data_IF_463866855443
#
_entry.id   IF_463866855443
#
_cell.length_a   1.000
_cell.length_b   1.000
_cell.length_c   1.000
_cell.angle_alpha   90.00
_cell.angle_beta   90.00
_cell.angle_gamma   90.00
#
_symmetry.space_group_name_H-M   'P 1'
#
loop_
_entity.id
_entity.type
_entity.pdbx_description
1 polymer ?
#
# COMPACT_ATOMS: atom_id res chain seq x y z
N UNK A 1 17.59 -13.28 0.63
CA UNK A 1 17.91 -12.89 1.97
C UNK A 1 16.15 -13.38 2.35
N UNK A 2 16.50 -14.34 3.43
CA UNK A 2 15.28 -14.57 4.16
C UNK A 2 14.49 -14.03 4.90
N UNK A 3 13.32 -14.10 5.27
CA UNK A 3 12.30 -12.94 6.29
C UNK A 3 12.99 -12.81 7.59
N UNK A 4 12.79 -13.76 8.04
CA UNK A 4 13.54 -14.39 9.36
C UNK A 4 14.66 -14.00 9.17
N UNK A 5 15.59 -13.06 8.37
CA UNK A 5 16.75 -12.74 8.46
C UNK A 5 16.99 -11.00 9.06
N UNK A 6 15.44 -10.57 8.63
CA UNK A 6 15.27 -9.26 8.95
C UNK A 6 14.41 -8.56 9.83
N UNK A 7 14.23 -9.71 10.47
CA UNK A 7 13.33 -9.74 12.05
C UNK A 7 14.24 -9.78 12.93
N UNK A 8 14.09 -8.46 14.01
CA UNK A 8 14.70 -8.28 15.50
C UNK A 8 14.15 -8.39 15.99
N UNK A 9 14.81 -8.78 17.63
CA UNK A 9 13.74 -8.72 18.89
C UNK A 9 14.11 -7.25 19.10
N UNK A 10 12.46 -6.81 19.61
CA UNK A 10 12.56 -5.58 19.79
C UNK A 10 12.72 -5.25 21.37
N UNK A 11 12.69 -6.11 22.12
CA UNK A 11 13.17 -5.81 23.52
C UNK A 11 14.87 -5.30 23.96
N UNK A 12 15.62 -6.02 22.62
CA UNK A 12 16.76 -5.86 22.52
C UNK A 12 17.61 -4.54 22.14
N UNK A 13 16.32 -3.56 21.38
CA UNK A 13 16.79 -2.84 20.58
C UNK A 13 16.25 -1.70 21.58
N UNK A 14 15.13 -1.53 22.27
CA UNK A 14 14.92 -0.71 23.71
C UNK A 14 16.31 -0.36 24.68
N UNK A 15 16.11 1.05 24.29
CA UNK A 15 17.76 1.55 25.05
C UNK A 15 17.52 1.34 26.69
N UNK A 16 17.97 1.45 27.61
CA UNK A 16 18.63 1.63 29.27
C UNK A 16 17.82 2.62 29.39
N UNK A 17 17.11 2.61 29.74
CA UNK A 17 16.22 4.20 31.39
C UNK A 17 14.93 4.27 30.15
N UNK A 18 14.33 3.42 29.11
CA UNK A 18 13.14 3.54 28.37
C UNK A 18 12.28 2.11 28.81
N UNK A 19 10.70 2.94 29.54
CA UNK A 19 9.67 1.33 29.55
C UNK A 19 9.09 1.66 28.57
N UNK A 20 8.86 -0.03 28.53
CA UNK A 20 8.14 -0.37 27.28
C UNK A 20 7.09 -1.07 27.29
N UNK A 21 5.76 -0.35 27.35
CA UNK A 21 4.71 -0.85 27.91
C UNK A 21 4.27 -1.91 26.54
N UNK A 22 3.78 -2.95 26.39
CA UNK A 22 3.13 -3.63 25.31
C UNK A 22 1.55 -3.71 25.54
N UNK A 23 1.56 -2.27 24.70
CA UNK A 23 -0.35 -2.71 24.69
C UNK A 23 -0.53 -1.39 23.93
N UNK A 24 -1.86 -1.46 23.38
CA UNK A 24 -1.88 -0.53 22.27
C UNK A 24 -2.71 0.55 22.80
N UNK A 25 -2.63 1.87 21.87
CA UNK A 25 -3.42 3.25 22.92
C UNK A 25 -4.89 3.05 21.69
N UNK A 26 -5.69 3.17 22.92
CA UNK A 26 -7.01 3.14 22.32
C UNK A 26 -7.27 4.32 22.33
N UNK A 27 -7.72 5.50 23.20
CA UNK A 27 -7.85 6.79 22.64
C UNK A 27 -6.64 7.82 23.74
N UNK A 28 -6.97 8.74 22.95
CA UNK A 28 -6.25 10.34 23.34
C UNK A 28 -6.70 11.19 23.90
N UNK A 29 -6.67 11.94 25.07
CA UNK A 29 -7.08 12.89 25.84
C UNK A 29 -6.03 14.10 26.04
N UNK A 30 -5.93 14.70 24.66
CA UNK A 30 -4.57 15.96 25.06
C UNK A 30 -5.42 17.02 25.81
N UNK A 31 -5.97 17.51 26.28
CA UNK A 31 -6.70 18.55 27.16
C UNK A 31 -5.87 17.53 28.31
N UNK A 32 -6.08 16.47 28.49
CA UNK A 32 -5.37 16.05 29.63
C UNK A 32 -4.37 15.77 29.63
N UNK A 33 -3.24 15.62 28.93
CA UNK A 33 -2.09 15.19 28.52
C UNK A 33 -2.42 13.50 28.92
N UNK A 34 -3.19 12.79 28.66
CA UNK A 34 -3.19 11.56 29.21
C UNK A 34 -4.15 10.78 27.67
N UNK A 35 -3.47 9.09 27.88
CA UNK A 35 -3.87 8.18 26.93
C UNK A 35 -4.28 7.06 27.52
N UNK A 36 -5.40 6.49 26.92
CA UNK A 36 -5.94 5.59 27.35
C UNK A 36 -5.36 4.12 26.54
N UNK A 37 -4.91 2.76 27.28
CA UNK A 37 -4.64 1.73 26.71
C UNK A 37 -5.68 0.49 26.54
N UNK A 38 -5.51 -0.41 25.31
CA UNK A 38 -6.92 -1.12 25.28
C UNK A 38 -6.66 -2.38 26.44
N UNK A 39 -5.93 -2.25 26.96
CA UNK A 39 -5.88 -3.90 28.20
C UNK A 39 -5.70 -3.01 29.39
N UNK A 40 -7.00 -3.59 30.47
CA UNK A 40 -6.80 -2.89 31.66
C UNK A 40 -7.22 -1.54 31.96
N UNK A 41 -7.91 -0.95 30.84
CA UNK A 41 -8.26 0.61 31.02
C UNK A 41 -7.37 1.58 31.81
N UNK A 42 -6.01 1.12 31.58
CA UNK A 42 -4.80 1.93 31.79
C UNK A 42 -4.67 2.97 31.38
N UNK A 43 -4.20 4.39 32.27
CA UNK A 43 -4.27 5.16 31.39
C UNK A 43 -2.63 5.82 32.22
N UNK A 44 -1.90 6.37 30.99
CA UNK A 44 -0.76 7.11 30.67
C UNK A 44 -0.88 8.70 30.76
N UNK A 45 -0.34 9.29 31.87
CA UNK A 45 -0.04 10.62 31.72
C UNK A 45 1.22 10.93 30.91
N UNK A 46 1.56 12.05 30.26
CA UNK A 46 2.93 12.78 29.76
C UNK A 46 3.05 14.16 29.85
N UNK A 47 3.95 14.43 29.70
CA UNK A 47 4.74 15.89 29.30
C UNK A 47 4.90 16.24 27.89
N UNK A 48 5.16 15.38 27.39
CA UNK A 48 5.37 15.82 26.23
C UNK A 48 5.06 14.32 25.23
N UNK A 49 4.13 14.27 23.99
CA UNK A 49 3.66 13.06 23.66
C UNK A 49 4.34 13.67 21.69
N UNK A 50 4.94 12.23 21.55
CA UNK A 50 5.54 11.91 19.91
C UNK A 50 4.70 9.90 19.71
N UNK A 51 3.74 10.89 18.45
CA UNK A 51 2.56 9.72 17.81
C UNK A 51 3.21 9.20 16.73
N UNK A 52 3.94 8.87 16.72
CA UNK A 52 4.46 7.52 15.92
C UNK A 52 4.44 6.16 15.12
N UNK A 53 2.82 6.27 14.84
CA UNK A 53 2.10 5.14 14.57
C UNK A 53 2.19 4.33 13.04
N UNK A 54 2.56 5.19 12.45
CA UNK A 54 3.06 4.87 11.09
C UNK A 54 1.41 4.73 10.48
N UNK A 55 1.04 3.80 9.34
CA UNK A 55 0.07 3.64 8.67
C UNK A 55 -0.16 2.16 8.57
N UNK A 56 -1.79 2.35 8.13
CA UNK A 56 -2.46 1.15 8.21
C UNK A 56 -2.78 0.93 6.77
N UNK A 57 -3.02 -0.45 6.50
CA UNK A 57 -3.09 -0.96 4.92
C UNK A 57 -4.14 -1.04 4.85
N UNK A 58 -5.27 -0.49 3.69
CA UNK A 58 -6.80 -0.57 3.85
C UNK A 58 -6.74 -0.59 2.43
N UNK A 59 -6.71 -2.36 2.08
CA UNK A 59 -7.03 -3.01 1.43
C UNK A 59 -8.84 -3.48 1.11
N UNK A 60 -9.67 -2.69 2.61
CA UNK A 60 -10.77 -2.70 2.53
C UNK A 60 -11.80 -1.32 1.76
N UNK A 61 -10.80 -0.98 0.96
CA UNK A 61 -10.70 0.24 0.11
C UNK A 61 -11.06 -0.16 -0.92
N UNK A 62 -10.79 -1.49 -1.44
CA UNK A 62 -10.86 -1.96 -2.88
C UNK A 62 -11.96 -3.09 -2.65
N UNK A 63 -13.19 -2.77 -3.30
CA UNK A 63 -13.87 -3.56 -3.41
C UNK A 63 -13.93 -4.94 -4.23
N UNK A 64 -14.30 -5.83 -3.32
CA UNK A 64 -13.59 -7.60 -3.84
C UNK A 64 -12.53 -8.18 -2.84
N UNK A 65 -11.98 -6.91 -2.30
CA UNK A 65 -10.94 -7.52 -0.98
C UNK A 65 -11.38 -6.85 0.60
N UNK A 66 -12.47 -7.45 1.26
CA UNK A 66 -13.11 -6.67 2.49
C UNK A 66 -12.16 -7.51 3.48
N UNK A 67 -11.23 -8.65 3.13
CA UNK A 67 -10.37 -9.17 4.68
C UNK A 67 -9.25 -8.45 4.47
N UNK A 68 -9.00 -7.62 4.18
CA UNK A 68 -7.64 -6.79 4.08
C UNK A 68 -6.40 -7.52 3.84
N UNK A 69 -5.33 -7.96 4.48
CA UNK A 69 -3.95 -8.74 4.26
C UNK A 69 -4.15 -10.27 3.74
N UNK A 70 -5.62 -10.95 4.53
CA UNK A 70 -5.89 -11.80 3.87
C UNK A 70 -6.32 -12.21 2.80
N UNK A 71 -7.42 -11.67 2.16
CA UNK A 71 -7.69 -11.50 0.83
C UNK A 71 -6.63 -11.78 -0.13
N UNK A 72 -5.59 -10.71 -0.10
CA UNK A 72 -4.05 -10.48 -0.66
C UNK A 72 -3.63 -11.65 -0.82
N UNK A 73 -3.47 -12.59 0.76
CA UNK A 73 -2.41 -13.69 0.71
C UNK A 73 -3.30 -14.68 -0.33
N UNK A 74 -5.27 -14.78 0.09
CA UNK A 74 -5.84 -16.27 -0.09
C UNK A 74 -5.96 -15.93 -1.69
N UNK A 75 -6.57 -14.83 -2.36
CA UNK A 75 -6.47 -14.51 -3.94
C UNK A 75 -6.01 -14.88 -4.57
N UNK A 76 -6.21 -15.56 -6.03
CA UNK A 76 -5.01 -16.16 -6.63
C UNK A 76 -4.49 -15.11 -7.75
N UNK A 77 -3.01 -15.19 -8.10
CA UNK A 77 -2.52 -14.05 -8.72
C UNK A 77 -2.54 -12.65 -7.87
N UNK A 78 -3.09 -12.47 -6.65
CA UNK A 78 -3.14 -10.90 -5.78
C UNK A 78 -1.84 -10.89 -5.33
N UNK A 79 -1.20 -10.09 -5.15
CA UNK A 79 -0.22 -9.68 -4.54
C UNK A 79 0.24 -8.68 -4.10
N UNK A 80 0.86 -8.62 -2.99
CA UNK A 80 1.42 -6.98 -2.65
C UNK A 80 2.60 -7.01 -1.73
N UNK A 81 3.40 -6.08 -1.70
CA UNK A 81 4.90 -6.09 -1.11
C UNK A 81 4.76 -5.16 0.62
N UNK A 82 4.05 -4.55 0.60
CA UNK A 82 3.66 -3.94 1.56
C UNK A 82 3.55 -4.55 2.94
N UNK A 83 3.91 -5.79 3.33
CA UNK A 83 3.83 -6.34 4.17
C UNK A 83 4.61 -7.86 4.17
N UNK A 84 5.33 -8.20 5.42
CA UNK A 84 6.28 -9.81 4.71
C UNK A 84 5.50 -10.62 4.16
N UNK A 85 5.00 -11.08 4.48
CA UNK A 85 4.06 -12.78 4.00
C UNK A 85 3.40 -12.19 2.29
N UNK A 86 2.90 -10.90 2.23
CA UNK A 86 2.84 -10.79 0.69
C UNK A 86 3.87 -10.30 0.33
N UNK A 87 5.18 -10.06 0.10
CA UNK A 87 6.19 -9.89 -0.29
C UNK A 87 6.36 -11.40 -0.05
N UNK A 88 6.27 -12.80 0.16
CA UNK A 88 7.07 -13.84 -0.28
C UNK A 88 5.99 -14.58 -1.42
N UNK A 89 4.70 -13.73 -1.26
CA UNK A 89 3.55 -14.51 -2.37
C UNK A 89 4.26 -13.54 -3.23
N UNK A 90 4.30 -12.26 -3.46
CA UNK A 90 4.25 -11.48 -4.45
C UNK A 90 5.94 -12.14 -5.26
N UNK A 91 6.72 -12.84 -4.60
CA UNK A 91 8.08 -13.23 -5.63
C UNK A 91 7.22 -14.64 -5.76
N UNK A 92 7.15 -15.55 -5.06
CA UNK A 92 6.06 -16.83 -6.03
C UNK A 92 4.59 -16.35 -6.85
N UNK A 93 4.61 -15.97 -7.26
CA UNK A 93 3.50 -15.16 -8.34
C UNK A 93 4.48 -14.35 -9.35
N UNK A 94 5.39 -14.37 -9.20
CA UNK A 94 6.26 -13.75 -10.14
C UNK A 94 7.04 -14.68 -10.88
N UNK A 95 7.29 -15.60 -10.14
CA UNK A 95 8.25 -17.04 -10.54
C UNK A 95 7.28 -18.12 -11.47
N UNK A 96 5.85 -17.84 -11.13
CA UNK A 96 5.32 -18.70 -11.84
C UNK A 96 4.61 -18.13 -12.82
N UNK A 97 5.04 -17.00 -13.37
CA UNK A 97 4.31 -16.26 -14.31
C UNK A 97 4.28 -16.50 -15.65
N UNK A 98 3.07 -17.01 -16.60
CA UNK A 98 4.04 -17.64 -17.91
C UNK A 98 3.83 -16.52 -19.21
N UNK A 99 4.67 -17.00 -20.03
CA UNK A 99 4.00 -16.23 -21.59
C UNK A 99 2.83 -15.86 -21.97
N UNK A 100 2.93 -14.87 -22.38
CA UNK A 100 1.27 -14.08 -22.88
C UNK A 100 0.62 -14.10 -21.73
N UNK A 101 0.57 -14.04 -20.86
CA UNK A 101 -0.24 -13.12 -19.34
C UNK A 101 0.27 -11.60 -19.27
N UNK A 102 -0.81 -11.26 -18.59
CA UNK A 102 -0.93 -9.32 -18.09
C UNK A 102 -0.21 -9.92 -16.43
N UNK A 103 0.84 -8.87 -16.04
CA UNK A 103 0.90 -8.41 -14.68
C UNK A 103 0.92 -6.71 -14.77
N UNK A 104 0.00 -7.16 -14.05
CA UNK A 104 -0.62 -5.29 -13.46
C UNK A 104 0.05 -4.74 -12.25
N UNK A 105 0.45 -3.30 -11.96
CA UNK A 105 1.16 -2.77 -10.92
C UNK A 105 0.21 -1.90 -11.03
N UNK A 106 -0.23 -1.91 -9.53
CA UNK A 106 -1.12 -0.53 -9.23
C UNK A 106 -0.39 0.55 -8.32
N UNK A 107 -0.36 1.79 -8.16
CA UNK A 107 -0.45 3.00 -7.19
C UNK A 107 -2.02 3.47 -7.02
N UNK A 108 -1.90 3.66 -5.39
CA UNK A 108 -3.28 4.14 -4.87
C UNK A 108 -3.36 5.79 -5.17
N UNK A 109 -4.80 5.78 -5.24
CA UNK A 109 -5.42 7.21 -4.71
C UNK A 109 -5.15 7.77 -3.30
N UNK A 110 -3.93 7.71 -2.67
CA UNK A 110 -4.14 7.53 -1.25
C UNK A 110 -2.89 8.06 -0.52
N UNK A 111 -2.79 8.72 0.47
CA UNK A 111 -1.67 8.10 1.44
C UNK A 111 -0.89 6.78 1.05
N UNK A 112 0.47 6.66 0.90
CA UNK A 112 1.22 5.03 0.79
C UNK A 112 2.45 5.60 1.84
N UNK A 113 2.68 3.94 2.12
CA UNK A 113 4.12 3.96 2.79
C UNK A 113 5.43 4.64 2.05
N UNK A 114 5.35 3.82 0.84
CA UNK A 114 6.39 4.14 0.15
C UNK A 114 6.60 4.00 -1.11
N UNK A 115 6.02 5.65 -1.79
CA UNK A 115 5.68 6.26 -3.06
C UNK A 115 6.44 5.42 -4.68
N UNK A 116 7.70 5.18 -4.31
CA UNK A 116 8.74 4.13 -5.26
C UNK A 116 8.12 2.53 -5.17
N UNK A 117 7.38 2.11 -3.88
CA UNK A 117 7.51 0.71 -4.16
C UNK A 117 6.57 -0.08 -5.06
N UNK A 118 5.41 0.74 -5.59
CA UNK A 118 4.94 0.00 -6.77
C UNK A 118 5.52 -0.35 -7.63
N UNK A 119 6.01 0.71 -8.33
CA UNK A 119 7.09 1.19 -9.56
C UNK A 119 8.02 0.15 -9.08
N UNK A 120 9.27 0.37 -8.52
CA UNK A 120 10.00 -0.84 -8.28
C UNK A 120 10.16 -1.86 -8.68
N UNK A 121 8.39 -2.71 -7.83
CA UNK A 121 8.51 -3.92 -8.21
C UNK A 121 7.85 -4.60 -9.23
N UNK A 122 7.46 -3.60 -10.00
CA UNK A 122 6.84 -3.36 -11.26
C UNK A 122 8.15 -3.25 -12.39
N UNK A 123 9.46 -2.87 -11.84
CA UNK A 123 10.43 -3.29 -12.69
C UNK A 123 11.59 -4.50 -12.52
N UNK A 124 11.37 -4.71 -11.47
CA UNK A 124 11.65 -6.31 -10.69
C UNK A 124 11.67 -7.10 -11.51
N UNK A 125 9.75 -7.35 -11.38
CA UNK A 125 8.98 -8.51 -12.00
C UNK A 125 9.44 -8.03 -13.41
N UNK A 126 9.32 -7.34 -14.18
CA UNK A 126 9.70 -7.33 -15.70
C UNK A 126 11.33 -7.65 -15.84
N UNK A 127 12.50 -7.59 -14.93
CA UNK A 127 13.31 -8.36 -15.16
C UNK A 127 13.84 -10.07 -14.66
N UNK A 128 12.69 -10.57 -13.82
CA UNK A 128 12.03 -11.52 -13.66
C UNK A 128 11.46 -12.51 -14.86
N UNK A 129 10.27 -11.80 -15.54
CA UNK A 129 9.97 -12.03 -16.48
C UNK A 129 11.10 -12.24 -17.72
N UNK A 130 11.74 -11.03 -18.34
CA UNK A 130 13.30 -11.46 -18.90
C UNK A 130 14.10 -12.80 -18.35
N UNK A 131 14.29 -13.32 -17.41
CA UNK A 131 15.43 -13.98 -16.59
C UNK A 131 14.44 -15.39 -16.94
N UNK A 132 13.17 -15.29 -16.95
CA UNK A 132 12.59 -16.56 -16.88
C UNK A 132 12.22 -17.04 -18.77
N UNK A 133 12.25 -16.25 -19.50
CA UNK A 133 12.07 -16.16 -20.98
C UNK A 133 10.54 -15.66 -21.56
N UNK A 134 9.42 -15.40 -20.20
CA UNK A 134 8.30 -15.23 -20.50
C UNK A 134 7.88 -14.14 -20.90
N UNK A 135 8.62 -12.95 -20.97
CA UNK A 135 8.47 -11.69 -21.44
C UNK A 135 8.24 -11.16 -22.30
N UNK A 136 8.54 -11.96 -23.51
CA UNK A 136 7.96 -11.47 -25.11
C UNK A 136 6.48 -12.18 -24.80
N UNK A 137 5.36 -11.08 -25.89
CA UNK A 137 3.91 -11.69 -25.89
C UNK A 137 3.20 -11.52 -24.68
N UNK A 138 3.94 -11.65 -23.29
CA UNK A 138 3.23 -10.84 -21.92
C UNK A 138 3.11 -8.91 -21.83
N UNK A 139 2.11 -8.90 -20.91
CA UNK A 139 1.91 -7.37 -20.73
C UNK A 139 2.39 -7.12 -19.50
N UNK A 140 2.82 -5.84 -19.45
CA UNK A 140 3.40 -5.44 -18.27
C UNK A 140 2.94 -4.07 -17.82
N UNK A 141 2.23 -3.89 -17.22
CA UNK A 141 1.15 -2.80 -16.74
C UNK A 141 1.35 -1.78 -15.34
N UNK A 142 2.13 -0.63 -15.62
CA UNK A 142 1.73 0.11 -14.35
C UNK A 142 0.90 0.64 -14.54
N UNK A 143 0.04 1.04 -13.49
CA UNK A 143 -1.15 2.28 -13.43
C UNK A 143 -1.29 2.73 -12.38
N UNK A 144 -0.97 3.79 -12.19
CA UNK A 144 -0.90 4.84 -11.50
C UNK A 144 -1.70 6.54 -11.55
N UNK A 145 -2.29 6.66 -9.95
CA UNK A 145 -3.44 7.73 -9.59
C UNK A 145 -2.33 8.75 -9.80
N UNK A 146 -1.12 9.02 -9.88
CA UNK A 146 -0.72 10.03 -10.43
C UNK A 146 -1.08 10.71 -11.51
N UNK A 147 -0.84 11.72 -11.99
CA UNK A 147 -0.57 12.26 -13.62
C UNK A 147 0.67 11.99 -14.35
N UNK A 148 1.57 11.45 -13.54
CA UNK A 148 3.15 10.93 -14.27
C UNK A 148 3.34 10.04 -13.15
N UNK A 149 4.36 9.18 -14.15
CA UNK A 149 5.27 8.00 -13.48
C UNK A 149 5.34 8.18 -11.70
N UNK A 150 6.22 9.31 -11.75
CA UNK A 150 6.54 9.40 -10.13
C UNK A 150 6.21 11.03 -9.91
N UNK A 151 6.21 11.44 -8.45
CA UNK A 151 5.81 12.60 -8.53
C UNK A 151 6.69 13.81 -8.39
N UNK A 152 8.16 13.37 -8.52
CA UNK A 152 9.03 14.48 -8.63
C UNK A 152 10.00 14.84 -10.14
N UNK A 153 9.49 15.51 -11.20
CA UNK A 153 9.26 16.06 -12.43
C UNK A 153 10.70 15.43 -12.61
N UNK A 154 12.15 15.61 -12.02
CA UNK A 154 13.70 15.25 -12.68
C UNK A 154 13.52 14.02 -12.42
N UNK A 155 13.27 13.14 -11.32
CA UNK A 155 13.09 11.42 -11.73
C UNK A 155 11.71 11.02 -12.54
N UNK A 156 10.89 11.86 -12.62
CA UNK A 156 9.66 11.32 -13.29
C UNK A 156 10.37 11.16 -14.81
N UNK A 157 10.94 12.09 -15.64
CA UNK A 157 11.84 11.83 -16.69
C UNK A 157 12.61 11.09 -17.00
N UNK A 158 13.65 10.89 -16.02
CA UNK A 158 14.13 9.50 -16.34
C UNK A 158 13.52 8.00 -15.94
N UNK A 159 12.73 8.08 -15.20
CA UNK A 159 11.85 6.75 -14.65
C UNK A 159 11.18 6.67 -16.18
N UNK A 160 10.75 7.53 -17.02
CA UNK A 160 10.00 7.36 -18.39
C UNK A 160 11.11 6.76 -19.36
N UNK A 161 12.58 6.95 -19.34
CA UNK A 161 13.16 5.91 -20.37
C UNK A 161 13.20 4.98 -19.47
N UNK A 162 13.11 4.28 -18.50
CA UNK A 162 13.29 2.67 -17.86
C UNK A 162 11.51 2.48 -18.23
N UNK A 163 10.98 2.64 -18.04
CA UNK A 163 9.21 2.80 -18.67
C UNK A 163 9.29 2.27 -19.91
N UNK A 164 10.19 3.21 -20.68
CA UNK A 164 10.28 3.03 -22.36
C UNK A 164 10.91 1.56 -22.47
N UNK A 165 11.93 1.54 -22.07
CA UNK A 165 13.61 0.84 -22.18
C UNK A 165 12.42 -0.93 -22.19
N UNK A 166 11.92 -0.76 -21.21
CA UNK A 166 11.17 -2.00 -20.35
C UNK A 166 10.08 -2.53 -21.21
N UNK A 167 9.69 -1.75 -22.15
CA UNK A 167 8.26 -1.64 -22.56
C UNK A 167 7.33 -1.80 -21.55
N UNK A 168 7.26 -1.27 -20.56
CA UNK A 168 5.95 -1.06 -19.84
C UNK A 168 4.74 -0.37 -20.15
N UNK A 169 3.88 -0.86 -20.11
CA UNK A 169 2.76 -0.32 -20.85
C UNK A 169 2.12 0.80 -18.97
N UNK A 170 2.15 2.31 -19.41
CA UNK A 170 2.25 3.16 -18.29
C UNK A 170 0.85 3.52 -18.78
N UNK A 171 0.02 3.42 -17.50
CA UNK A 171 -1.27 4.27 -17.06
C UNK A 171 -1.20 5.24 -16.11
N UNK A 172 -1.69 6.79 -16.22
CA UNK A 172 -2.03 7.50 -15.43
C UNK A 172 -3.32 7.71 -15.19
N UNK A 173 -3.23 8.57 -13.97
CA UNK A 173 -4.95 9.11 -13.26
C UNK A 173 -5.85 7.99 -12.77
N UNK A 174 -5.06 6.48 -12.97
CA UNK A 174 -6.12 5.47 -12.49
C UNK A 174 -6.04 5.13 -11.20
N UNK A 175 -6.95 4.63 -10.58
CA UNK A 175 -6.93 4.01 -9.27
C UNK A 175 -7.44 3.20 -9.28
N UNK A 176 -7.46 2.34 -8.27
CA UNK A 176 -7.63 0.60 -8.28
C UNK A 176 -8.97 0.48 -7.51
N UNK A 177 -9.83 0.70 -8.23
CA UNK A 177 -11.06 0.60 -7.25
C UNK A 177 -11.83 -0.91 -6.84
N UNK A 178 -11.74 -1.80 -7.62
CA UNK A 178 -12.49 -2.87 -7.26
C UNK A 178 -11.52 -3.98 -8.52
N UNK A 179 -11.77 -5.32 -7.36
CA UNK A 179 -11.24 -6.53 -7.98
C UNK A 179 -12.32 -7.78 -8.00
N UNK A 180 -12.49 -8.41 -9.42
CA UNK A 180 -13.57 -9.45 -9.30
C UNK A 180 -12.27 -10.47 -9.67
N UNK A 181 -12.17 -11.37 -8.07
CA UNK A 181 -11.04 -12.59 -8.25
C UNK A 181 -11.44 -13.57 -9.17
N UNK A 182 -12.72 -13.60 -9.19
CA UNK A 182 -13.00 -15.28 -9.93
C UNK A 182 -13.05 -15.17 -11.46
N UNK A 183 -13.50 -13.93 -11.87
CA UNK A 183 -12.79 -13.29 -13.16
C UNK A 183 -11.61 -13.09 -13.69
N UNK A 184 -10.79 -12.52 -12.86
CA UNK A 184 -9.74 -12.24 -12.47
C UNK A 184 -9.44 -10.56 -13.20
N UNK A 185 -10.63 -9.69 -13.16
CA UNK A 185 -10.84 -8.77 -13.60
C UNK A 185 -10.49 -7.20 -12.89
N UNK A 186 -9.80 -6.65 -12.97
CA UNK A 186 -8.79 -5.41 -12.27
C UNK A 186 -10.02 -4.35 -12.63
N UNK A 187 -10.68 -3.38 -11.98
CA UNK A 187 -11.64 -1.90 -12.45
C UNK A 187 -11.13 -1.32 -11.90
N UNK A 188 -10.43 0.23 -12.61
CA UNK A 188 -10.18 1.03 -12.21
C UNK A 188 -10.55 2.04 -12.64
N UNK A 189 -10.80 3.24 -11.82
CA UNK A 189 -11.67 4.50 -11.84
C UNK A 189 -10.48 5.65 -12.27
N UNK A 190 -11.30 6.49 -13.35
CA UNK A 190 -9.82 7.91 -13.86
C UNK A 190 -10.47 8.90 -13.05
N UNK A 191 -9.56 9.25 -12.71
CA UNK A 191 -8.99 10.44 -12.50
C UNK A 191 -9.08 11.55 -13.08
N UNK A 192 -9.23 13.20 -12.66
CA UNK A 192 -9.25 14.47 -13.21
C UNK A 192 -7.75 14.53 -12.87
N UNK A 193 -6.97 15.66 -13.29
CA UNK A 193 -6.41 16.57 -13.11
C UNK A 193 -6.23 16.89 -11.56
N UNK A 194 -6.83 16.77 -10.67
CA UNK A 194 -6.99 17.32 -9.12
C UNK A 194 -7.12 15.84 -8.36
N UNK A 195 -6.91 14.56 -8.95
CA UNK A 195 -7.59 13.45 -8.68
C UNK A 195 -8.82 13.17 -8.21
N UNK A 196 -10.11 13.56 -8.61
CA UNK A 196 -11.11 13.38 -8.40
C UNK A 196 -11.67 12.06 -9.28
N UNK A 197 -12.57 11.08 -8.73
CA UNK A 197 -13.09 10.50 -9.62
C UNK A 197 -14.18 11.45 -10.80
N UNK A 198 -13.74 10.95 -11.71
CA UNK A 198 -14.49 10.86 -13.23
C UNK A 198 -15.63 9.78 -13.41
N UNK A 199 -16.85 10.30 -12.89
CA UNK A 199 -17.99 9.14 -13.09
C UNK A 199 -18.28 8.56 -14.39
N UNK A 200 -18.53 6.78 -14.24
CA UNK A 200 -18.83 6.38 -15.59
C UNK A 200 -17.46 6.17 -16.88
N UNK A 201 -16.33 6.62 -15.81
CA UNK A 201 -14.58 6.37 -16.91
C UNK A 201 -14.17 5.54 -16.35
N UNK A 202 -14.62 4.19 -16.07
CA UNK A 202 -13.78 2.99 -15.17
C UNK A 202 -13.03 2.46 -16.38
N UNK A 203 -11.99 1.58 -15.97
CA UNK A 203 -11.29 1.05 -16.92
C UNK A 203 -11.00 -0.50 -16.59
N UNK A 204 -11.28 -1.34 -17.30
CA UNK A 204 -11.13 -3.00 -17.05
C UNK A 204 -9.87 -3.66 -17.71
N UNK A 205 -8.94 -4.34 -16.86
CA UNK A 205 -8.42 -4.88 -16.60
C UNK A 205 -8.07 -6.15 -16.38
N UNK A 206 -7.89 -7.21 -17.48
CA UNK A 206 -8.22 -8.93 -17.14
C UNK A 206 -6.45 -9.22 -16.59
N UNK A 207 -6.19 -9.48 -15.55
CA UNK A 207 -4.80 -10.05 -15.00
C UNK A 207 -4.39 -11.16 -14.45
N UNK A 208 -3.10 -12.05 -14.68
CA UNK A 208 -2.85 -12.89 -14.51
C UNK A 208 -2.26 -12.86 -13.16
N UNK A 209 -1.61 -11.85 -12.80
CA UNK A 209 -0.38 -11.16 -12.02
C UNK A 209 -1.38 -9.85 -11.84
N UNK A 210 -1.73 -9.41 -10.02
CA UNK A 210 -2.24 -8.04 -9.77
C UNK A 210 -1.47 -7.81 -8.44
N UNK A 211 -0.40 -6.96 -8.57
CA UNK A 211 0.38 -6.22 -7.81
C UNK A 211 -0.63 -5.28 -6.78
N UNK A 212 -1.22 -5.05 -6.41
CA UNK A 212 -1.57 -3.67 -5.44
C UNK A 212 -1.08 -3.05 -4.32
N UNK A 213 -0.61 -1.85 -4.76
CA UNK A 213 0.40 -0.88 -4.01
C UNK A 213 -0.92 -0.46 -2.86
N UNK A 214 -0.75 -1.10 -1.82
CA UNK A 214 -1.58 -0.79 -0.66
C UNK A 214 -1.99 0.83 -0.46
N UNK A 215 -3.24 0.99 -0.75
CA UNK A 215 -3.85 2.35 0.04
C UNK A 215 -3.99 2.36 1.38
N UNK A 216 -3.44 3.12 2.02
CA UNK A 216 -3.11 3.50 3.28
C UNK A 216 -3.69 4.68 3.95
N UNK A 217 -3.91 4.99 5.24
CA UNK A 217 -4.57 5.43 6.35
C UNK A 217 -4.07 5.93 7.40
N UNK A 218 -4.26 6.63 8.34
CA UNK A 218 -3.70 6.85 9.96
C UNK A 218 -4.47 5.63 10.23
N UNK A 219 -4.00 4.82 11.41
CA UNK A 219 -4.63 4.28 12.53
C UNK A 219 -5.88 3.76 12.70
N UNK A 220 -6.56 3.35 13.16
CA UNK A 220 -8.31 3.43 13.40
C UNK A 220 -8.54 4.56 14.99
N UNK A 221 -7.59 4.67 15.59
CA UNK A 221 -7.50 5.44 16.56
C UNK A 221 -7.18 7.07 16.09
N UNK A 222 -6.88 7.22 15.59
CA UNK A 222 -6.16 8.47 15.00
C UNK A 222 -7.79 9.02 14.02
N UNK A 223 -7.99 7.87 13.36
CA UNK A 223 -9.01 8.39 12.66
C UNK A 223 -10.44 8.61 13.63
N UNK A 224 -10.45 7.87 13.96
CA UNK A 224 -11.76 8.09 15.40
C UNK A 224 -11.88 9.21 16.13
N UNK A 225 -10.33 9.74 16.67
CA UNK A 225 -10.23 11.03 17.08
C UNK A 225 -10.50 12.25 16.15
N UNK A 226 -9.80 11.79 15.02
CA UNK A 226 -10.52 13.34 14.30
C UNK A 226 -12.00 13.69 13.77
N UNK A 227 -12.96 12.55 14.44
CA UNK A 227 -14.49 12.68 14.42
C UNK A 227 -14.95 13.34 15.67
N UNK A 228 -14.12 13.58 16.62
CA UNK A 228 -14.44 14.04 17.94
C UNK A 228 -14.76 16.08 17.60
N UNK A 229 -16.27 15.93 18.44
CA UNK A 229 -16.07 17.48 18.50
C UNK A 229 -14.87 18.24 18.71
N UNK A 230 -13.96 17.74 19.60
CA UNK A 230 -12.80 18.80 20.20
C UNK A 230 -11.88 18.18 19.75
N UNK A 231 -11.68 17.94 18.33
CA UNK A 231 -10.25 17.30 17.67
C UNK A 231 -9.05 18.46 17.80
N UNK A 232 -8.12 18.50 18.78
CA UNK A 232 -6.98 19.08 18.60
C UNK A 232 -5.60 18.48 18.14
N UNK A 233 -5.56 17.15 17.97
CA UNK A 233 -4.76 16.34 17.43
C UNK A 233 -4.21 16.01 16.35
N UNK A 234 -5.35 15.81 15.47
CA UNK A 234 -5.77 15.32 13.73
C UNK A 234 -6.20 16.56 13.06
N UNK A 235 -5.81 16.38 11.72
CA UNK A 235 -6.87 16.97 10.89
C UNK A 235 -7.94 15.85 10.22
N UNK A 236 -8.98 16.64 9.49
CA UNK A 236 -10.32 15.93 9.69
C UNK A 236 -9.80 14.29 8.93
N UNK A 237 -8.86 13.76 8.39
CA UNK A 237 -8.50 12.71 8.02
C UNK A 237 -7.76 11.64 8.83
N UNK A 238 -7.50 12.37 10.41
CA UNK A 238 -6.39 11.45 10.95
C UNK A 238 -5.07 11.50 10.99
N UNK A 239 -4.83 12.88 10.85
CA UNK A 239 -2.97 12.74 9.84
C UNK A 239 -2.76 13.84 11.64
N UNK A 240 -1.72 13.66 12.01
CA UNK A 240 -0.74 14.26 13.01
C UNK A 240 0.06 15.35 12.89
#
# INVERSE_FOLDING_TARGET
MKPSQLVRNEYKLIPEGVDWVKNAVRSFSPAENRLTLNEGDMQLTYDYLVIATGLELRYDLIEGLPHGQKSVLEAPGICSIYFPDGAIKTLAEMKTFSKGQNAIFSFPNTPIKCGGAPQKICYLAEDIFRENEVREGSRVIYCTSLGAVFGVPKYSNALMTVIKDKKIELFTRLNLAKVEVDKRIATFQTLDENGQIIKGKDVEFKYNLLHIGAPCSPVSELRNHAQQKENNLTDAQGFV
#
